data_IF_752364247347
#
_entry.id   IF_752364247347
#
_cell.length_a   1.000
_cell.length_b   1.000
_cell.length_c   1.000
_cell.angle_alpha   90.00
_cell.angle_beta   90.00
_cell.angle_gamma   90.00
#
_symmetry.space_group_name_H-M   'P 1'
#
loop_
_entity.id
_entity.type
_entity.pdbx_description
1 polymer ?
#
# COMPACT_ATOMS: atom_id res chain seq x y z
N UNK A 1 -27.05 -2.34 15.75
CA UNK A 1 -26.68 -1.47 16.56
C UNK A 1 -25.26 -2.38 16.64
N UNK A 2 -24.89 -2.90 17.46
CA UNK A 2 -23.78 -3.19 18.21
C UNK A 2 -22.70 -3.97 16.61
N UNK A 3 -23.69 -4.97 15.99
CA UNK A 3 -23.00 -5.41 14.70
C UNK A 3 -22.26 -4.32 13.62
N UNK A 4 -22.99 -3.15 13.82
CA UNK A 4 -22.55 -2.11 12.96
C UNK A 4 -21.25 -1.35 13.14
N UNK A 5 -21.41 -1.25 14.79
CA UNK A 5 -20.52 -0.49 15.56
C UNK A 5 -19.28 -1.21 15.48
N UNK A 6 -19.06 -2.64 15.58
CA UNK A 6 -18.01 -3.36 15.44
C UNK A 6 -17.16 -3.92 13.91
N UNK A 7 -18.30 -3.52 13.14
CA UNK A 7 -17.75 -3.74 11.75
C UNK A 7 -16.97 -2.36 11.42
N UNK A 8 -17.59 -0.90 11.89
CA UNK A 8 -16.93 0.38 10.91
C UNK A 8 -15.59 -0.14 11.84
N UNK A 9 -15.08 -0.30 13.30
CA UNK A 9 -13.88 -0.27 14.26
C UNK A 9 -12.96 -1.37 13.30
N UNK A 10 -13.35 -2.44 12.75
CA UNK A 10 -13.06 -3.69 12.18
C UNK A 10 -12.41 -2.77 10.76
N UNK A 11 -13.38 -2.60 10.09
CA UNK A 11 -12.65 -2.05 8.68
C UNK A 11 -12.14 -0.88 8.92
N UNK A 12 -12.30 0.20 9.94
CA UNK A 12 -11.53 1.05 10.12
C UNK A 12 -9.85 0.96 10.57
N UNK A 13 -9.96 -0.01 11.55
CA UNK A 13 -8.59 -0.46 11.42
C UNK A 13 -7.94 -1.77 10.92
N UNK A 14 -8.40 -2.26 9.98
CA UNK A 14 -7.79 -2.95 8.67
C UNK A 14 -7.23 -1.48 7.79
N UNK A 15 -8.06 -1.01 7.73
CA UNK A 15 -7.41 0.34 6.30
C UNK A 15 -6.61 0.81 6.88
N UNK A 16 -6.54 0.98 8.38
CA UNK A 16 -5.41 2.22 8.98
C UNK A 16 -3.83 1.47 9.10
N UNK A 17 -4.20 -0.45 8.81
CA UNK A 17 -3.19 -0.76 8.92
C UNK A 17 -2.57 -1.16 7.77
N UNK A 18 -3.65 -1.03 6.75
CA UNK A 18 -3.07 -0.77 4.87
C UNK A 18 -2.67 0.09 4.87
N UNK A 19 -2.97 0.95 5.06
CA UNK A 19 -2.04 2.41 5.40
C UNK A 19 -0.74 2.66 5.64
N UNK A 20 -0.54 2.12 6.76
CA UNK A 20 0.52 2.53 7.99
C UNK A 20 1.37 1.29 7.47
N UNK A 21 1.47 0.32 7.18
CA UNK A 21 2.55 -0.96 6.62
C UNK A 21 2.08 -0.27 5.23
N UNK A 22 1.63 0.16 4.56
CA UNK A 22 1.80 -0.03 2.94
C UNK A 22 2.41 1.03 2.85
N UNK A 23 2.58 2.23 3.55
CA UNK A 23 3.29 3.50 3.50
C UNK A 23 4.83 3.00 3.77
N UNK A 24 4.79 2.67 4.75
CA UNK A 24 6.36 2.31 5.19
C UNK A 24 7.20 1.68 4.51
N UNK A 25 6.85 0.03 4.42
CA UNK A 25 7.60 -0.74 3.89
C UNK A 25 8.14 -0.35 2.63
N UNK A 26 6.92 0.19 1.16
CA UNK A 26 7.15 1.12 -0.03
C UNK A 26 8.41 1.78 0.17
N UNK A 27 8.19 3.03 1.35
CA UNK A 27 9.56 3.82 2.18
C UNK A 27 11.18 3.04 1.64
N UNK A 28 10.67 1.96 2.95
CA UNK A 28 11.93 1.33 3.25
C UNK A 28 12.26 0.70 1.80
N UNK A 29 11.75 -0.16 0.82
CA UNK A 29 12.02 -0.77 -0.61
C UNK A 29 12.69 0.11 -1.11
N UNK A 30 12.03 1.53 -1.20
CA UNK A 30 12.24 2.79 -1.87
C UNK A 30 14.00 2.92 -1.23
N UNK A 31 14.19 3.32 -0.35
CA UNK A 31 15.76 3.79 0.39
C UNK A 31 16.35 2.85 0.32
N UNK A 32 15.80 1.20 0.34
CA UNK A 32 16.89 0.18 0.76
C UNK A 32 17.39 0.20 -0.91
N UNK A 33 16.25 0.12 -1.81
CA UNK A 33 16.53 0.06 -3.44
C UNK A 33 17.89 0.97 -3.51
N UNK A 34 17.69 2.37 -2.99
CA UNK A 34 18.81 3.30 -3.60
C UNK A 34 19.90 3.01 -2.50
N UNK A 35 20.08 2.83 -1.69
CA UNK A 35 21.29 2.79 -0.61
C UNK A 35 22.57 1.62 -1.43
N UNK A 36 21.91 0.50 -1.98
CA UNK A 36 22.41 -0.53 -2.92
C UNK A 36 22.88 0.06 -3.99
N UNK A 37 21.84 0.43 -4.97
CA UNK A 37 21.96 0.99 -6.28
C UNK A 37 23.32 2.21 -6.56
N UNK A 38 23.11 3.22 -5.95
CA UNK A 38 23.94 4.21 -5.63
C UNK A 38 25.50 3.97 -5.53
N UNK A 39 26.09 2.96 -4.47
CA UNK A 39 27.19 2.87 -4.33
C UNK A 39 27.76 1.76 -5.48
N UNK A 40 26.41 0.91 -6.20
CA UNK A 40 26.91 -0.08 -7.21
C UNK A 40 27.06 0.76 -8.39
N UNK A 41 26.66 1.38 -8.98
CA UNK A 41 26.96 2.35 -9.70
C UNK A 41 28.30 3.23 -9.74
N UNK A 42 28.10 3.27 -8.45
CA UNK A 42 30.17 4.14 -8.65
C UNK A 42 30.87 3.32 -8.71
N UNK A 43 30.98 1.72 -8.25
CA UNK A 43 31.69 0.67 -8.04
C UNK A 43 31.95 0.31 -9.70
N UNK A 44 30.83 0.13 -10.64
CA UNK A 44 30.57 -0.32 -11.57
C UNK A 44 31.10 0.22 -12.56
N UNK A 45 31.03 2.07 -12.37
CA UNK A 45 31.51 3.02 -12.93
C UNK A 45 33.22 2.86 -13.37
N UNK A 46 33.55 2.78 -11.92
CA UNK A 46 35.13 2.32 -11.81
C UNK A 46 35.80 1.61 -12.42
N UNK A 47 35.03 0.24 -12.13
CA UNK A 47 35.16 -0.89 -12.86
C UNK A 47 35.20 -1.02 -14.63
N UNK A 48 34.51 0.03 -15.04
CA UNK A 48 34.06 0.59 -16.65
C UNK A 48 35.12 1.09 -17.02
N UNK A 49 35.85 2.31 -15.81
CA UNK A 49 36.76 3.12 -16.38
C UNK A 49 38.27 2.23 -16.71
N UNK A 50 38.16 1.00 -15.67
CA UNK A 50 38.96 0.41 -15.82
C UNK A 50 39.55 -0.61 -17.18
N UNK A 51 38.45 -1.05 -17.26
CA UNK A 51 38.19 -2.36 -18.18
C UNK A 51 38.24 -1.67 -19.88
N UNK A 52 37.75 -0.77 -19.81
CA UNK A 52 38.23 0.25 -20.76
C UNK A 52 39.11 0.69 -21.70
N UNK A 53 40.10 1.55 -20.05
CA UNK A 53 41.24 1.70 -20.85
C UNK A 53 42.15 0.44 -20.95
N UNK A 54 42.07 -0.99 -20.16
CA UNK A 54 42.45 -2.08 -20.59
C UNK A 54 42.09 -3.02 -21.57
N UNK A 55 41.57 -2.32 -22.27
CA UNK A 55 40.43 -3.32 -22.97
C UNK A 55 39.98 -4.25 -23.02
N UNK A 56 39.64 -4.72 -21.94
CA UNK A 56 39.49 -6.38 -21.10
C UNK A 56 37.59 -5.74 -20.78
N UNK A 57 36.75 -5.47 -21.80
CA UNK A 57 35.12 -5.76 -21.75
C UNK A 57 34.58 -6.53 -21.56
N UNK A 58 34.84 -7.92 -21.68
CA UNK A 58 34.16 -9.08 -21.50
C UNK A 58 34.19 -9.28 -20.04
N UNK A 59 34.81 -9.39 -18.91
CA UNK A 59 34.90 -9.41 -17.14
C UNK A 59 33.75 -8.24 -16.72
N UNK A 60 33.68 -6.94 -17.88
CA UNK A 60 32.37 -6.17 -17.49
C UNK A 60 31.04 -6.45 -17.69
N UNK A 61 30.59 -6.93 -18.82
CA UNK A 61 29.74 -7.98 -19.27
C UNK A 61 29.20 -9.00 -18.33
N UNK A 62 30.23 -9.99 -17.97
CA UNK A 62 30.07 -11.17 -17.07
C UNK A 62 29.55 -10.29 -16.00
N UNK A 63 30.54 -9.63 -15.19
CA UNK A 63 29.50 -8.94 -13.48
C UNK A 63 28.19 -8.14 -14.40
N UNK A 64 27.55 -7.43 -15.17
CA UNK A 64 26.49 -7.09 -15.64
C UNK A 64 25.39 -8.04 -15.35
N UNK A 65 26.13 -9.38 -15.86
CA UNK A 65 24.99 -10.62 -15.67
C UNK A 65 24.68 -11.26 -14.96
N UNK A 66 25.98 -11.29 -14.05
CA UNK A 66 25.82 -11.64 -13.09
C UNK A 66 24.81 -10.91 -11.66
N UNK A 67 25.11 -9.73 -11.92
CA UNK A 67 23.88 -8.75 -10.84
C UNK A 67 22.35 -8.58 -11.52
N UNK A 68 22.03 -8.91 -13.07
CA UNK A 68 21.14 -9.14 -13.18
C UNK A 68 20.19 -10.36 -12.91
N UNK A 69 21.41 -11.56 -13.14
CA UNK A 69 20.64 -13.31 -12.56
C UNK A 69 20.65 -13.03 -11.05
N UNK A 70 21.48 -12.45 -10.03
CA UNK A 70 20.40 -11.75 -8.88
C UNK A 70 19.51 -11.08 -8.46
N UNK A 71 19.25 -10.48 -9.37
CA UNK A 71 17.49 -10.18 -9.66
C UNK A 71 17.40 -8.34 -8.87
N UNK A 72 19.38 -8.11 -8.97
CA UNK A 72 19.31 -6.56 -8.03
C UNK A 72 18.88 -5.41 -8.88
N UNK A 73 18.90 -6.01 -10.16
CA UNK A 73 18.40 -5.23 -11.08
C UNK A 73 18.48 -5.52 -12.66
N UNK A 74 17.26 -5.46 -13.40
CA UNK A 74 16.33 -6.09 -14.40
C UNK A 74 18.04 -5.75 -15.57
N UNK A 75 18.52 -4.33 -16.29
CA UNK A 75 19.21 -4.20 -16.73
C UNK A 75 20.49 -2.90 -16.92
N UNK A 76 21.81 -4.03 -17.02
CA UNK A 76 23.05 -2.67 -16.61
C UNK A 76 23.52 -2.89 -18.07
N UNK A 77 24.17 -1.55 -18.55
CA UNK A 77 25.01 -1.28 -19.55
C UNK A 77 25.75 0.49 -19.91
N UNK A 78 26.64 -0.37 -20.16
CA UNK A 78 27.94 1.16 -20.47
C UNK A 78 27.54 1.51 -22.18
N UNK A 79 27.27 2.59 -21.86
CA UNK A 79 27.21 3.23 -23.14
C UNK A 79 28.33 5.05 -23.40
N UNK A 80 28.70 4.84 -24.72
CA UNK A 80 29.99 6.47 -24.88
C UNK A 80 28.64 7.37 -24.92
N UNK A 81 29.13 8.65 -25.18
CA UNK A 81 28.44 9.75 -25.26
C UNK A 81 27.59 9.66 -26.49
N UNK A 82 27.75 9.37 -27.71
CA UNK A 82 26.83 8.97 -28.47
C UNK A 82 25.58 7.99 -28.76
N UNK A 83 25.94 7.07 -27.49
CA UNK A 83 25.01 6.04 -27.54
C UNK A 83 25.72 4.65 -27.63
N UNK A 84 26.84 4.95 -28.31
CA UNK A 84 27.43 3.21 -28.76
C UNK A 84 27.56 2.46 -27.61
N UNK A 85 26.92 1.23 -27.33
CA UNK A 85 27.37 0.05 -25.90
C UNK A 85 28.59 -0.60 -26.69
N UNK A 86 29.24 -0.21 -24.78
CA UNK A 86 30.56 -1.16 -24.94
C UNK A 86 30.09 -1.96 -24.35
N UNK A 87 29.40 -2.61 -23.22
CA UNK A 87 29.31 -3.23 -22.54
C UNK A 87 27.74 -3.42 -21.77
N UNK A 88 26.57 -4.56 -21.77
CA UNK A 88 25.52 -4.93 -21.73
C UNK A 88 24.99 -6.42 -20.66
N UNK A 89 24.50 -5.71 -19.98
CA UNK A 89 23.87 -7.38 -19.47
C UNK A 89 23.31 -8.64 -20.33
N UNK A 90 22.82 -7.87 -21.18
CA UNK A 90 22.60 -9.34 -22.27
C UNK A 90 22.74 -8.82 -24.06
N UNK A 91 23.38 -9.99 -24.25
CA UNK A 91 23.76 -9.76 -25.60
C UNK A 91 23.11 -9.92 -26.50
N UNK A 92 21.82 -10.35 -26.59
CA UNK A 92 20.68 -10.70 -27.48
C UNK A 92 19.77 -8.94 -27.36
N UNK A 93 19.57 -8.04 -26.72
CA UNK A 93 19.70 -6.96 -26.79
C UNK A 93 20.59 -6.15 -27.44
N UNK A 94 22.01 -6.30 -26.53
CA UNK A 94 22.59 -5.22 -27.96
C UNK A 94 22.85 -5.53 -29.16
N UNK A 95 22.99 -6.95 -29.65
CA UNK A 95 22.67 -7.37 -30.86
C UNK A 95 21.28 -6.41 -31.78
N UNK A 96 19.86 -6.53 -31.43
CA UNK A 96 18.81 -6.18 -31.26
C UNK A 96 18.96 -4.34 -31.58
N UNK A 97 20.01 -3.50 -30.98
CA UNK A 97 20.46 -2.35 -30.78
C UNK A 97 21.49 -1.74 -31.50
N UNK A 98 21.91 -2.98 -32.48
CA UNK A 98 22.81 -2.57 -33.43
C UNK A 98 24.05 -2.14 -32.84
N UNK A 99 24.18 -2.34 -31.46
CA UNK A 99 25.60 -1.78 -30.77
C UNK A 99 25.30 -0.58 -30.03
N UNK A 100 23.74 0.47 -30.79
CA UNK A 100 24.18 1.57 -30.26
C UNK A 100 22.34 1.93 -29.71
N UNK A 101 22.32 2.59 -28.39
CA UNK A 101 20.99 2.75 -27.68
C UNK A 101 20.11 3.56 -28.57
N UNK A 102 20.56 4.54 -29.02
CA UNK A 102 19.84 5.90 -29.79
C UNK A 102 19.20 5.11 -31.39
N UNK A 103 19.06 3.36 -31.65
CA UNK A 103 18.39 2.96 -32.91
C UNK A 103 16.88 2.65 -31.82
N UNK A 104 16.77 2.84 -31.06
CA UNK A 104 15.41 2.34 -30.08
C UNK A 104 15.24 3.73 -29.30
N UNK A 105 15.20 4.75 -29.62
CA UNK A 105 14.58 5.75 -28.93
C UNK A 105 13.20 6.05 -27.88
N UNK A 106 12.40 5.24 -28.68
CA UNK A 106 11.28 4.61 -27.33
C UNK A 106 11.21 3.82 -26.09
N UNK A 107 12.57 3.44 -26.71
CA UNK A 107 12.76 2.38 -24.90
C UNK A 107 13.80 2.58 -24.10
N UNK A 108 14.46 3.53 -25.00
CA UNK A 108 15.80 4.18 -24.20
C UNK A 108 15.71 5.96 -23.98
N UNK A 109 15.77 6.59 -22.78
CA UNK A 109 15.81 7.96 -22.44
C UNK A 109 17.05 8.55 -22.83
N UNK A 110 17.90 8.94 -23.64
CA UNK A 110 18.65 9.38 -23.73
C UNK A 110 19.62 10.18 -23.09
N UNK A 111 18.70 11.62 -22.75
CA UNK A 111 18.83 12.12 -21.92
C UNK A 111 18.84 11.88 -20.37
N UNK A 112 18.02 11.32 -20.02
CA UNK A 112 18.13 10.70 -18.80
C UNK A 112 19.57 10.09 -18.65
N UNK A 113 19.88 8.66 -19.42
CA UNK A 113 21.04 7.84 -19.09
C UNK A 113 22.22 8.76 -19.70
N UNK A 114 22.09 9.65 -20.33
CA UNK A 114 23.77 10.78 -20.21
C UNK A 114 23.77 11.54 -19.34
N UNK A 115 22.73 11.92 -18.73
CA UNK A 115 23.04 13.02 -17.59
C UNK A 115 24.00 13.44 -17.18
N UNK A 116 24.49 12.18 -16.05
CA UNK A 116 25.53 12.50 -15.44
C UNK A 116 26.77 13.26 -16.41
N UNK A 117 27.02 12.84 -17.73
CA UNK A 117 28.04 12.79 -18.43
C UNK A 117 28.09 14.56 -18.84
N UNK A 118 26.32 14.85 -19.03
CA UNK A 118 26.73 15.82 -19.45
C UNK A 118 26.85 17.16 -18.56
N UNK A 119 26.18 16.84 -17.16
CA UNK A 119 26.95 17.33 -16.04
C UNK A 119 28.00 17.29 -15.38
N UNK A 120 28.78 16.68 -16.61
CA UNK A 120 30.33 16.28 -15.67
C UNK A 120 30.68 15.52 -14.17
N UNK A 121 29.61 15.12 -13.39
CA UNK A 121 29.70 14.69 -11.97
C UNK A 121 30.15 13.34 -12.17
N UNK A 122 30.79 12.97 -11.19
CA UNK A 122 31.63 11.47 -10.91
C UNK A 122 30.44 11.33 -9.66
N UNK A 123 29.67 12.09 -9.24
CA UNK A 123 28.26 11.21 -8.47
C UNK A 123 27.85 10.33 -9.02
N UNK A 124 26.77 8.91 -8.63
CA UNK A 124 25.99 8.37 -8.98
C UNK A 124 24.80 9.23 -8.94
N UNK A 125 24.09 9.06 -9.47
CA UNK A 125 22.56 9.35 -10.09
C UNK A 125 21.17 8.22 -9.42
N UNK A 126 20.90 8.52 -8.96
CA UNK A 126 19.23 7.70 -8.80
C UNK A 126 18.43 8.45 -9.18
N UNK A 127 17.64 8.01 -10.46
CA UNK A 127 16.19 9.31 -10.90
C UNK A 127 15.11 7.80 -11.35
N UNK A 128 14.07 8.54 -11.13
CA UNK A 128 12.74 7.92 -11.87
C UNK A 128 12.91 7.66 -13.26
N UNK A 129 12.74 6.31 -13.55
CA UNK A 129 12.52 5.93 -14.63
C UNK A 129 11.54 4.99 -15.37
N UNK A 130 11.05 5.48 -16.89
CA UNK A 130 9.71 4.34 -17.22
C UNK A 130 10.39 3.52 -18.24
N UNK A 131 10.26 2.38 -17.44
CA UNK A 131 10.71 1.04 -18.21
C UNK A 131 9.10 0.49 -19.02
N UNK A 132 10.03 0.96 -20.42
CA UNK A 132 8.41 0.51 -21.34
C UNK A 132 8.22 -0.89 -21.64
N UNK A 133 8.93 -1.82 -21.58
CA UNK A 133 8.47 -3.28 -21.41
C UNK A 133 7.43 -3.86 -20.27
N UNK A 134 7.46 -3.11 -18.96
CA UNK A 134 7.40 -3.05 -17.38
C UNK A 134 5.96 -1.80 -17.62
N UNK A 135 4.37 -2.51 -17.80
CA UNK A 135 3.70 -1.40 -17.79
C UNK A 135 2.87 -2.12 -16.08
N UNK A 136 2.50 -0.54 -15.47
CA UNK A 136 2.08 -0.41 -14.47
C UNK A 136 0.92 -2.03 -14.41
N UNK A 137 0.70 -2.51 -13.22
CA UNK A 137 0.27 -3.97 -12.97
C UNK A 137 -1.15 -3.41 -12.49
N UNK A 138 -1.89 -2.21 -12.32
CA UNK A 138 -3.30 -2.11 -12.05
C UNK A 138 -4.14 -1.23 -12.52
N UNK A 139 -5.09 -1.65 -12.14
CA UNK A 139 -6.37 -1.03 -13.40
C UNK A 139 -6.19 0.73 -12.90
N UNK A 140 -7.02 1.28 -13.83
CA UNK A 140 -7.04 2.70 -13.53
C UNK A 140 -7.49 3.08 -12.75
N UNK A 141 -8.81 2.62 -12.25
CA UNK A 141 -9.17 3.03 -10.69
C UNK A 141 -8.26 2.64 -9.51
N UNK A 142 -7.76 1.93 -9.50
CA UNK A 142 -6.90 1.08 -7.91
C UNK A 142 -5.58 2.10 -8.41
N UNK A 143 -5.40 2.37 -9.54
CA UNK A 143 -4.06 3.41 -9.76
C UNK A 143 -3.63 4.40 -9.34
N UNK A 144 -5.41 5.25 -9.41
CA UNK A 144 -6.00 6.52 -9.02
C UNK A 144 -5.74 7.01 -7.51
N UNK A 145 -7.04 5.11 -6.38
CA UNK A 145 -6.72 5.35 -5.35
C UNK A 145 -5.00 5.25 -4.75
N UNK A 146 -4.26 4.50 -5.30
CA UNK A 146 -2.44 4.01 -4.78
C UNK A 146 -1.71 5.60 -5.02
N UNK A 147 -2.35 6.13 -5.85
CA UNK A 147 -1.71 7.16 -6.33
C UNK A 147 -1.71 8.48 -5.70
N UNK A 148 -3.10 8.57 -4.81
CA UNK A 148 -3.48 9.57 -3.90
C UNK A 148 -3.00 9.32 -2.97
N UNK A 149 -3.35 8.04 -2.08
CA UNK A 149 -3.03 7.91 -0.82
C UNK A 149 -2.08 6.72 -0.25
N UNK A 150 -1.67 6.41 -1.13
CA UNK A 150 -0.28 5.09 -0.47
C UNK A 150 0.75 5.63 -1.18
N UNK A 151 0.79 5.19 -2.74
CA UNK A 151 2.75 5.89 -2.92
C UNK A 151 2.41 6.78 -4.62
N UNK A 152 2.29 8.09 -4.08
CA UNK A 152 2.29 9.20 -5.28
C UNK A 152 3.13 9.06 -7.16
N UNK A 153 4.01 8.34 -7.09
CA UNK A 153 4.83 7.50 -7.85
C UNK A 153 4.81 6.26 -8.22
N UNK A 154 3.67 5.57 -8.15
CA UNK A 154 3.15 4.66 -9.01
C UNK A 154 2.98 4.14 -10.18
N UNK A 155 3.28 5.27 -10.94
CA UNK A 155 2.99 5.53 -12.10
C UNK A 155 4.23 5.60 -13.10
N UNK A 156 5.43 6.00 -12.44
CA UNK A 156 6.64 5.38 -12.40
C UNK A 156 7.33 4.03 -12.58
N UNK A 157 7.79 3.18 -13.55
CA UNK A 157 7.63 1.42 -13.47
C UNK A 157 8.88 1.50 -13.18
N UNK A 158 9.80 2.16 -13.25
CA UNK A 158 11.17 1.97 -12.45
C UNK A 158 12.22 3.11 -12.22
N UNK A 159 13.64 2.68 -12.11
CA UNK A 159 14.43 3.81 -11.49
C UNK A 159 16.04 3.07 -12.21
N UNK A 160 16.46 4.09 -12.38
CA UNK A 160 17.44 3.99 -13.07
C UNK A 160 19.26 5.22 -12.30
N UNK A 161 19.50 4.00 -12.09
CA UNK A 161 20.91 4.55 -11.45
C UNK A 161 22.45 4.49 -12.36
N UNK A 162 22.42 5.89 -12.20
CA UNK A 162 23.56 5.94 -13.36
C UNK A 162 24.75 6.75 -12.96
N UNK A 163 26.03 6.83 -13.95
CA UNK A 163 27.39 7.58 -13.48
C UNK A 163 28.22 7.23 -14.71
N UNK A 164 28.86 8.77 -14.61
CA UNK A 164 29.56 8.85 -16.05
C UNK A 164 30.92 8.27 -15.74
N UNK A 165 31.31 7.41 -16.66
CA UNK A 165 32.73 6.93 -16.98
C UNK A 165 33.70 8.22 -17.26
N UNK A 166 35.11 8.16 -16.82
CA UNK A 166 36.00 9.15 -16.92
C UNK A 166 37.27 8.81 -17.38
N UNK A 167 37.75 9.16 -18.37
CA UNK A 167 39.45 8.72 -18.90
C UNK A 167 40.05 10.36 -18.79
N UNK A 168 40.87 9.93 -18.14
CA UNK A 168 41.51 11.58 -18.14
C UNK A 168 41.40 12.54 -17.94
N UNK A 169 40.58 12.38 -17.09
CA UNK A 169 39.45 13.91 -16.67
C UNK A 169 38.26 14.27 -17.51
N UNK A 170 38.21 13.40 -18.54
CA UNK A 170 36.66 13.34 -19.47
C UNK A 170 36.17 12.60 -19.28
N UNK A 171 34.61 12.99 -19.20
CA UNK A 171 33.69 12.03 -19.21
C UNK A 171 33.36 10.93 -21.06
N UNK A 172 33.65 9.93 -20.53
CA UNK A 172 33.56 9.47 -22.47
C UNK A 172 31.89 8.32 -22.49
N UNK A 173 31.46 8.19 -21.03
CA UNK A 173 29.72 7.55 -21.42
C UNK A 173 29.76 7.57 -20.03
N UNK A 174 28.68 6.41 -19.67
CA UNK A 174 27.74 6.31 -18.92
C UNK A 174 27.75 4.97 -18.31
N UNK A 175 28.12 4.41 -17.15
CA UNK A 175 27.27 3.03 -17.09
C UNK A 175 25.80 3.40 -16.34
N UNK A 176 24.79 3.01 -16.16
CA UNK A 176 23.46 2.93 -16.23
C UNK A 176 22.77 1.26 -15.44
N UNK A 177 21.68 1.45 -14.60
CA UNK A 177 21.41 0.57 -14.33
C UNK A 177 19.84 0.84 -14.19
N UNK A 178 18.94 0.01 -15.10
CA UNK A 178 17.44 -0.35 -14.93
C UNK A 178 17.19 -0.89 -13.94
N UNK A 179 16.20 -0.33 -13.15
CA UNK A 179 15.87 -1.03 -11.96
C UNK A 179 14.18 -1.33 -11.85
N UNK A 180 13.55 -2.30 -11.85
CA UNK A 180 11.62 -1.99 -12.09
C UNK A 180 11.48 -1.95 -10.58
N UNK A 181 10.33 -1.17 -10.52
CA UNK A 181 9.29 -1.08 -9.35
C UNK A 181 8.40 -2.64 -8.83
N UNK A 182 9.20 -3.73 -9.58
CA UNK A 182 8.51 -5.32 -9.27
C UNK A 182 7.90 -5.46 -7.84
N UNK A 183 9.17 -5.01 -6.96
CA UNK A 183 8.72 -5.29 -5.62
C UNK A 183 7.73 -4.32 -5.00
N UNK A 184 7.40 -3.61 -5.31
CA UNK A 184 6.41 -2.46 -4.99
C UNK A 184 5.11 -2.81 -5.37
N UNK A 185 4.89 -2.80 -6.40
CA UNK A 185 4.13 -4.11 -7.18
C UNK A 185 3.54 -5.07 -6.45
N UNK A 186 4.41 -6.04 -6.18
CA UNK A 186 4.32 -7.31 -5.45
C UNK A 186 3.66 -7.14 -4.32
N UNK A 187 4.30 -6.09 -3.77
CA UNK A 187 4.29 -6.16 -1.88
C UNK A 187 2.38 -5.30 -1.98
N UNK A 188 2.24 -4.21 -2.76
CA UNK A 188 0.46 -3.34 -2.65
C UNK A 188 -0.16 -4.60 -3.20
N UNK A 189 -0.21 -5.63 -4.02
CA UNK A 189 -0.75 -6.40 -4.77
C UNK A 189 -0.70 -7.46 -3.23
N UNK A 190 0.06 -8.14 -2.64
CA UNK A 190 0.25 -9.34 -1.42
C UNK A 190 -0.48 -8.42 -0.41
N UNK A 191 -0.31 -7.20 0.06
CA UNK A 191 -0.82 -6.76 1.13
C UNK A 191 -1.99 -6.39 0.46
N UNK A 192 -2.63 -5.64 -0.12
CA UNK A 192 -4.42 -5.90 -0.59
C UNK A 192 -5.00 -7.08 -0.25
N UNK A 193 -4.82 -8.09 -0.71
CA UNK A 193 -4.93 -9.75 -0.52
C UNK A 193 -4.84 -9.87 1.26
N UNK A 194 -3.80 -9.61 1.70
CA UNK A 194 -3.63 -9.76 3.18
C UNK A 194 -5.05 -8.70 3.70
N UNK A 195 -4.74 -7.64 3.84
CA UNK A 195 -5.91 -6.57 3.98
C UNK A 195 -7.31 -7.03 3.93
N UNK A 196 -7.82 -7.83 2.75
CA UNK A 196 -8.69 -8.31 1.88
C UNK A 196 -9.36 -9.84 3.29
N UNK A 197 -8.25 -10.19 3.70
CA UNK A 197 -8.38 -11.50 4.34
C UNK A 197 -8.54 -11.12 5.70
N UNK A 198 -7.82 -10.22 6.73
CA UNK A 198 -8.12 -9.84 7.68
C UNK A 198 -9.60 -8.91 7.55
N UNK A 199 -9.89 -8.40 6.81
CA UNK A 199 -11.13 -7.75 7.10
C UNK A 199 -12.68 -8.79 6.81
N UNK A 200 -12.62 -9.61 5.99
CA UNK A 200 -13.53 -10.61 6.27
C UNK A 200 -13.43 -11.63 7.76
N UNK A 201 -11.80 -12.28 8.13
CA UNK A 201 -11.80 -12.66 9.36
C UNK A 201 -13.09 -11.86 10.28
N UNK A 202 -11.99 -10.29 10.49
CA UNK A 202 -12.68 -9.35 11.59
C UNK A 202 -14.10 -9.37 11.12
N UNK A 203 -15.06 -9.40 9.91
CA UNK A 203 -16.15 -9.42 9.83
C UNK A 203 -16.90 -10.56 10.66
N UNK A 204 -16.61 -11.71 10.24
CA UNK A 204 -17.03 -12.77 10.87
C UNK A 204 -16.73 -12.75 12.13
N UNK A 205 -15.83 -12.62 12.75
CA UNK A 205 -15.76 -12.36 14.35
C UNK A 205 -17.05 -11.62 14.89
N UNK A 206 -16.91 -10.24 14.24
CA UNK A 206 -17.76 -9.27 14.83
C UNK A 206 -19.57 -10.32 14.72
N UNK A 207 -19.64 -10.79 13.74
CA UNK A 207 -20.88 -11.28 13.41
C UNK A 207 -21.10 -12.23 14.27
N UNK A 208 -20.35 -13.15 15.09
CA UNK A 208 -20.21 -14.59 15.87
C UNK A 208 -20.42 -13.69 17.05
N UNK A 209 -19.74 -12.38 17.69
CA UNK A 209 -20.53 -11.33 18.78
C UNK A 209 -21.33 -10.98 19.00
N UNK A 210 -21.81 -10.07 17.68
CA UNK A 210 -23.23 -9.69 17.47
C UNK A 210 -24.39 -11.35 17.86
N UNK A 211 -24.26 -12.13 17.20
CA UNK A 211 -24.99 -13.25 17.33
C UNK A 211 -25.14 -13.55 18.97
N UNK A 212 -23.90 -14.05 19.38
CA UNK A 212 -23.68 -14.46 21.09
C UNK A 212 -24.86 -13.49 21.78
N UNK A 213 -24.47 -12.04 21.85
CA UNK A 213 -24.85 -11.38 22.46
C UNK A 213 -26.35 -11.23 22.47
N UNK A 214 -27.00 -11.43 21.17
CA UNK A 214 -28.18 -11.29 20.65
C UNK A 214 -29.32 -12.55 21.10
N UNK A 215 -28.58 -13.94 21.05
CA UNK A 215 -28.75 -14.86 21.85
C UNK A 215 -29.25 -14.56 23.33
N UNK A 216 -28.25 -13.98 24.28
CA UNK A 216 -28.18 -14.00 25.36
C UNK A 216 -29.13 -13.08 25.61
N UNK A 217 -29.49 -11.81 25.28
CA UNK A 217 -30.55 -11.14 25.68
C UNK A 217 -31.43 -11.56 25.38
N UNK A 218 -31.85 -12.27 24.29
CA UNK A 218 -32.93 -13.29 23.78
C UNK A 218 -33.58 -14.42 25.28
N UNK A 219 -32.65 -15.16 25.03
CA UNK A 219 -32.75 -15.94 26.43
C UNK A 219 -33.09 -15.25 28.20
N UNK A 220 -32.14 -14.09 28.06
CA UNK A 220 -32.62 -12.76 29.22
C UNK A 220 -34.15 -12.13 29.47
N UNK A 221 -34.62 -12.20 27.91
CA UNK A 221 -35.90 -11.39 27.68
C UNK A 221 -36.84 -12.29 27.81
N UNK A 222 -37.09 -13.73 27.41
CA UNK A 222 -37.94 -15.14 27.56
C UNK A 222 -37.60 -15.06 29.07
N UNK A 223 -36.86 -15.29 30.11
CA UNK A 223 -36.51 -15.33 31.36
C UNK A 223 -37.22 -14.21 32.24
N UNK A 224 -37.17 -13.14 31.68
CA UNK A 224 -38.11 -12.08 32.89
C UNK A 224 -39.16 -12.27 32.07
N UNK A 225 -39.67 -12.29 30.88
CA UNK A 225 -41.11 -12.63 30.56
C UNK A 225 -41.82 -13.75 31.55
N UNK A 226 -41.00 -15.35 31.94
CA UNK A 226 -42.00 -16.13 31.94
C UNK A 226 -42.14 -15.61 33.42
N UNK A 227 -41.26 -15.08 34.32
CA UNK A 227 -40.88 -14.62 35.52
C UNK A 227 -42.08 -13.95 35.67
N UNK A 228 -42.72 -12.62 34.43
CA UNK A 228 -43.55 -11.84 34.91
C UNK A 228 -45.17 -12.68 34.92
N UNK A 229 -44.88 -13.28 33.82
CA UNK A 229 -46.32 -14.50 33.13
C UNK A 229 -46.50 -15.18 34.96
N UNK A 230 -45.66 -16.12 35.22
CA UNK A 230 -45.49 -16.50 36.63
C UNK A 230 -46.54 -15.97 37.68
N UNK A 231 -45.45 -14.68 37.50
CA UNK A 231 -46.20 -14.17 38.91
C UNK A 231 -47.74 -13.51 38.40
N UNK A 232 -48.28 -13.20 37.57
CA UNK A 232 -49.79 -12.61 37.22
C UNK A 232 -50.44 -14.22 37.31
N UNK A 233 -49.66 -15.19 37.04
CA UNK A 233 -50.42 -16.64 37.30
C UNK A 233 -50.94 -17.34 38.79
N UNK A 234 -49.16 -16.53 39.64
CA UNK A 234 -49.55 -16.82 40.53
C UNK A 234 -50.30 -16.18 41.52
N UNK A 235 -50.80 -14.29 41.29
CA UNK A 235 -51.54 -13.66 41.82
C UNK A 235 -53.30 -14.28 41.41
N UNK A 236 -53.36 -14.33 40.34
CA UNK A 236 -54.99 -14.65 39.96
C UNK A 236 -55.17 -16.08 41.06
N UNK A 237 -54.39 -16.96 40.97
CA UNK A 237 -54.62 -18.50 41.53
C UNK A 237 -54.53 -17.97 43.13
N UNK A 238 -53.67 -17.07 43.53
CA UNK A 238 -54.61 -16.38 45.29
C UNK A 238 -55.72 -15.53 45.32
N UNK A 239 -56.67 -15.75 44.29
CA UNK A 239 -57.60 -15.03 44.21
C UNK A 239 -58.75 -15.51 43.04
N UNK A 240 -58.78 -16.85 43.39
CA UNK A 240 -59.95 -17.69 42.31
C UNK A 240 -61.55 -16.73 42.95
N UNK A 241 -61.92 -15.67 41.99
CA UNK A 241 -63.19 -15.15 42.21
C UNK A 241 -62.94 -13.58 41.81
N UNK A 242 -61.47 -12.82 42.07
CA UNK A 242 -61.86 -11.24 41.88
C UNK A 242 -62.46 -11.15 40.18
N UNK A 243 -63.40 -10.09 40.24
CA UNK A 243 -63.99 -9.98 39.36
C UNK A 243 -62.85 -9.48 38.03
N UNK A 244 -63.10 -9.67 36.63
CA UNK A 244 -62.68 -9.05 36.07
C UNK A 244 -62.63 -7.77 35.75
N UNK A 245 -61.81 -6.68 36.39
CA UNK A 245 -61.80 -5.51 35.63
C UNK A 245 -60.80 -5.01 34.49
N UNK A 246 -62.04 -5.16 33.35
CA UNK A 246 -61.48 -4.65 32.36
C UNK A 246 -59.82 -3.89 32.10
N UNK A 247 -58.87 -4.17 31.32
CA UNK A 247 -57.73 -3.26 31.25
C UNK A 247 -58.46 -2.35 30.06
N UNK A 248 -59.20 -1.67 30.24
CA UNK A 248 -59.69 -0.40 29.33
C UNK A 248 -59.44 1.11 30.22
N UNK A 249 -58.93 1.08 30.95
CA UNK A 249 -58.59 2.53 31.70
C UNK A 249 -57.42 1.61 32.91
N UNK A 250 -56.16 2.55 31.41
CA UNK A 250 -54.69 2.61 32.08
C UNK A 250 -54.24 3.80 30.86
N UNK A 251 -55.02 4.76 30.10
CA UNK A 251 -54.91 5.17 29.45
C UNK A 251 -54.05 6.79 30.09
N UNK A 252 -54.65 7.06 31.57
CA UNK A 252 -54.57 8.36 32.02
C UNK A 252 -53.73 8.79 33.13
N UNK A 253 -53.04 7.65 33.42
CA UNK A 253 -52.27 7.77 34.82
C UNK A 253 -50.65 7.59 34.73
N UNK A 254 -50.69 7.20 32.85
CA UNK A 254 -48.70 7.77 32.56
C UNK A 254 -48.66 8.80 32.22
N UNK A 255 -49.55 9.83 32.11
CA UNK A 255 -49.19 11.28 31.44
C UNK A 255 -49.56 12.36 32.77
N UNK A 256 -49.77 11.91 33.78
CA UNK A 256 -49.47 12.99 34.72
C UNK A 256 -47.94 12.70 35.47
N UNK A 257 -46.84 11.49 35.19
CA UNK A 257 -45.61 11.53 35.39
C UNK A 257 -44.38 12.50 34.40
N UNK A 258 -45.21 12.82 33.24
CA UNK A 258 -44.19 12.91 32.16
C UNK A 258 -44.37 15.00 32.03
N UNK A 259 -45.33 15.38 33.12
CA UNK A 259 -45.53 17.12 33.31
C UNK A 259 -44.66 17.52 34.40
N UNK A 260 -44.42 16.52 35.31
CA UNK A 260 -43.71 17.00 36.63
C UNK A 260 -42.63 16.67 36.27
N UNK A 261 -41.78 15.70 35.64
CA UNK A 261 -40.20 15.60 35.65
C UNK A 261 -39.26 16.88 34.41
N UNK A 262 -40.63 17.42 33.50
CA UNK A 262 -40.27 18.33 32.87
C UNK A 262 -40.01 19.53 33.23
N UNK A 263 -40.64 19.89 34.75
CA UNK A 263 -40.44 21.25 34.90
C UNK A 263 -39.39 21.94 36.03
N UNK A 264 -38.66 20.84 36.30
CA UNK A 264 -37.56 20.71 37.24
C UNK A 264 -36.08 20.61 36.82
N UNK A 265 -35.86 20.50 35.16
CA UNK A 265 -34.80 20.75 34.59
C UNK A 265 -34.19 21.77 33.53
N UNK A 266 -35.74 23.15 33.56
CA UNK A 266 -35.00 23.99 33.04
C UNK A 266 -34.12 25.07 33.48
N UNK A 267 -33.67 25.38 34.30
CA UNK A 267 -32.74 26.14 34.84
C UNK A 267 -33.22 28.08 34.04
N UNK A 268 -34.24 28.57 34.43
CA UNK A 268 -34.43 29.95 33.98
C UNK A 268 -33.48 30.79 33.38
N UNK A 269 -32.58 31.50 32.77
CA UNK A 269 -31.81 32.72 32.92
C UNK A 269 -32.35 33.72 33.15
N UNK A 270 -32.13 34.27 34.84
CA UNK A 270 -32.81 35.96 34.89
C UNK A 270 -31.51 37.11 33.45
N UNK A 271 -32.58 37.61 33.26
CA UNK A 271 -32.17 39.19 32.35
C UNK A 271 -32.56 40.03 33.36
N UNK A 272 -31.32 40.88 34.26
CA UNK A 272 -31.32 42.10 34.28
C UNK A 272 -30.11 42.56 33.37
#
# INVERSE_FOLDING_TARGET
>A
MLLVIESLIAAGATLAYFFYTGRNTIKEIESSTRSYSVPLASAFADIAELSYRTKKISRLNALFHEKVDERIMDEAFFVLKNGTIIAHSDPKTAKRLKGNIANDEFYYNLDLILRPVYRKSRDALFTDYHVVSKPVPFTAITLVLLKRFIYPKIDVTGWLASRAVFIKKKPVGTVSFIISKERIYSFIKAQIESSMRVLIASLGVAFFVSLAVSLVVLVRYRSIQKKALGYYSAEYAKHPGGEIHDPEFASDELYDLSDREIKDAIPVADKE
#
